data_IF_539392059235
#
_entry.id   IF_539392059235
#
_cell.length_a   1.000
_cell.length_b   1.000
_cell.length_c   1.000
_cell.angle_alpha   90.00
_cell.angle_beta   90.00
_cell.angle_gamma   90.00
#
_symmetry.space_group_name_H-M   'P 1'
#
loop_
_entity.id
_entity.type
_entity.pdbx_description
1 polymer ?
#
# COMPACT_ATOMS: atom_id res chain seq x y z
N UNK A 1 5.70 8.93 -20.21
CA UNK A 1 5.58 10.15 -20.63
C UNK A 1 6.33 10.78 -19.17
N UNK A 2 7.30 11.73 -19.75
CA UNK A 2 8.01 12.65 -18.80
C UNK A 2 8.07 14.02 -19.24
N UNK A 3 7.94 15.14 -18.36
CA UNK A 3 8.35 16.03 -18.14
C UNK A 3 8.74 16.98 -17.30
N UNK A 4 10.37 17.59 -18.29
CA UNK A 4 11.19 18.50 -17.58
C UNK A 4 11.00 19.90 -17.46
N UNK A 5 11.22 20.28 -16.40
CA UNK A 5 10.95 21.67 -16.56
C UNK A 5 12.06 22.46 -16.22
N UNK A 6 12.95 23.34 -16.67
CA UNK A 6 14.31 24.18 -16.38
C UNK A 6 13.84 25.68 -15.97
N UNK A 7 14.46 25.68 -14.77
CA UNK A 7 14.07 27.17 -14.16
C UNK A 7 15.77 27.63 -13.94
N UNK A 8 15.89 28.67 -13.95
CA UNK A 8 16.94 29.34 -14.01
C UNK A 8 17.68 29.50 -12.77
N UNK A 9 16.41 29.81 -12.06
CA UNK A 9 16.54 29.93 -10.28
C UNK A 9 15.70 30.00 -9.52
N UNK A 10 15.92 29.48 -8.08
CA UNK A 10 14.80 29.31 -7.21
C UNK A 10 15.18 29.91 -6.25
N UNK A 11 14.23 30.50 -5.75
CA UNK A 11 14.63 31.66 -4.37
C UNK A 11 15.34 30.41 -2.98
N UNK A 12 15.23 30.98 -2.70
CA UNK A 12 16.14 30.72 -0.77
C UNK A 12 15.20 31.31 0.20
N UNK A 13 14.10 32.13 -0.05
CA UNK A 13 13.93 32.72 1.42
C UNK A 13 12.49 32.78 0.75
N UNK A 14 11.67 32.62 -0.70
CA UNK A 14 10.44 31.98 -0.86
C UNK A 14 9.95 30.82 -1.53
N UNK A 15 8.61 30.52 -1.49
CA UNK A 15 8.69 29.20 -2.06
C UNK A 15 7.99 29.82 -3.40
N UNK A 16 8.80 28.71 -4.18
CA UNK A 16 8.49 29.01 -5.77
C UNK A 16 7.58 28.20 -6.44
N UNK A 17 5.82 28.19 -6.51
CA UNK A 17 5.04 27.16 -6.80
C UNK A 17 4.63 27.11 -8.14
N UNK A 18 4.86 26.15 -9.05
CA UNK A 18 3.99 25.73 -10.53
C UNK A 18 3.16 24.53 -10.04
N UNK A 19 2.10 24.74 -11.13
CA UNK A 19 0.79 24.10 -11.52
C UNK A 19 0.11 24.43 -12.68
N UNK A 20 -0.01 22.60 -12.95
CA UNK A 20 -0.42 22.01 -14.32
C UNK A 20 -1.61 21.37 -14.05
N UNK A 21 -2.99 21.18 -15.05
CA UNK A 21 -3.92 19.68 -15.02
C UNK A 21 -3.29 18.37 -15.79
N UNK A 22 -3.48 18.07 -15.37
CA UNK A 22 -3.08 16.40 -15.85
C UNK A 22 -4.18 15.73 -16.08
N UNK A 23 -4.69 15.19 -17.41
CA UNK A 23 -5.51 14.18 -18.28
C UNK A 23 -4.87 12.39 -17.77
N UNK A 24 -6.24 12.14 -17.01
CA UNK A 24 -6.15 10.61 -17.37
C UNK A 24 -6.46 10.10 -18.72
N UNK A 25 -5.85 9.69 -19.84
CA UNK A 25 -6.15 9.12 -21.14
C UNK A 25 -6.94 7.76 -20.74
N UNK A 26 -5.89 6.69 -20.09
CA UNK A 26 -6.46 5.36 -20.05
C UNK A 26 -7.32 5.17 -18.74
N UNK A 27 -8.10 4.41 -18.56
CA UNK A 27 -8.33 3.73 -16.68
C UNK A 27 -7.76 2.73 -16.96
N UNK A 28 -6.55 2.47 -15.76
CA UNK A 28 -6.33 1.15 -15.54
C UNK A 28 -6.95 0.97 -14.18
N UNK A 29 -6.87 -0.24 -13.69
CA UNK A 29 -7.54 -0.10 -12.62
C UNK A 29 -6.89 0.04 -11.17
N UNK A 30 -5.28 -0.30 -10.88
CA UNK A 30 -4.52 0.59 -10.27
C UNK A 30 -3.65 1.11 -10.69
N UNK A 31 -3.53 2.84 -10.10
CA UNK A 31 -2.89 3.95 -10.59
C UNK A 31 -1.36 3.89 -9.76
N UNK A 32 -0.62 3.91 -10.71
CA UNK A 32 0.84 4.27 -10.11
C UNK A 32 1.09 5.48 -10.18
N UNK A 33 1.67 5.75 -8.61
CA UNK A 33 1.98 7.41 -7.97
C UNK A 33 3.02 7.89 -8.85
N UNK A 34 3.12 8.80 -9.39
CA UNK A 34 4.09 9.80 -10.11
C UNK A 34 4.91 10.42 -9.13
N UNK A 35 6.32 11.06 -9.87
CA UNK A 35 7.20 11.25 -8.82
C UNK A 35 7.55 12.61 -9.56
N UNK A 36 7.67 13.71 -8.45
CA UNK A 36 8.65 14.57 -9.16
C UNK A 36 9.97 14.52 -8.04
N UNK A 37 10.88 14.81 -8.82
CA UNK A 37 12.60 15.26 -8.67
C UNK A 37 13.03 16.43 -9.05
N UNK A 38 13.64 17.31 -8.18
CA UNK A 38 14.31 18.84 -8.27
C UNK A 38 15.60 18.13 -7.56
N UNK A 39 16.56 18.98 -9.01
CA UNK A 39 17.94 18.71 -8.52
C UNK A 39 18.34 19.86 -9.14
N UNK A 40 20.07 20.62 -8.60
CA UNK A 40 20.61 21.63 -9.36
C UNK A 40 21.18 20.45 -10.64
N UNK A 41 21.96 21.47 -11.52
CA UNK A 41 22.66 21.52 -12.38
C UNK A 41 23.89 21.51 -12.24
N UNK A 42 24.55 21.84 -10.99
CA UNK A 42 25.76 21.56 -10.48
C UNK A 42 26.00 20.47 -9.25
N UNK A 43 25.00 20.15 -8.66
CA UNK A 43 24.86 19.41 -7.35
C UNK A 43 23.92 17.90 -7.76
N UNK A 44 24.09 17.50 -8.73
CA UNK A 44 23.18 15.86 -9.08
C UNK A 44 23.16 15.08 -8.00
N UNK A 45 24.14 14.99 -6.88
CA UNK A 45 23.66 13.69 -5.25
C UNK A 45 22.97 14.68 -4.37
N UNK A 46 22.62 16.01 -4.45
CA UNK A 46 21.57 16.71 -3.87
C UNK A 46 20.18 17.02 -4.82
N UNK A 47 19.72 15.40 -4.30
CA UNK A 47 18.09 15.31 -5.63
C UNK A 47 17.03 15.17 -4.28
N UNK A 48 15.86 15.99 -4.34
CA UNK A 48 15.03 15.66 -3.80
C UNK A 48 13.68 15.13 -5.04
N UNK A 49 13.37 14.00 -4.32
CA UNK A 49 12.36 13.40 -4.93
C UNK A 49 11.09 13.18 -3.92
N UNK A 50 9.86 13.60 -4.70
CA UNK A 50 8.45 13.50 -4.05
C UNK A 50 7.33 12.85 -4.85
N UNK A 51 6.85 11.96 -3.96
CA UNK A 51 6.23 11.13 -4.66
C UNK A 51 4.29 11.82 -4.44
N UNK A 52 3.53 11.33 -5.44
CA UNK A 52 1.96 12.15 -5.29
C UNK A 52 0.86 10.75 -6.06
N UNK A 53 0.05 11.04 -5.16
CA UNK A 53 -1.06 9.84 -6.03
C UNK A 53 -2.67 10.48 -5.51
N UNK A 54 -3.66 10.23 -5.95
CA UNK A 54 -5.23 11.00 -5.87
C UNK A 54 -5.66 10.66 -4.40
N UNK A 55 -5.47 9.51 -4.19
CA UNK A 55 -5.91 8.88 -2.87
C UNK A 55 -5.25 8.64 -1.74
N UNK A 56 -3.47 9.28 -1.90
CA UNK A 56 -2.93 8.51 -1.08
C UNK A 56 -1.74 10.53 -0.47
N UNK A 57 -2.14 10.67 0.54
CA UNK A 57 -1.08 11.91 0.54
C UNK A 57 0.34 12.12 0.30
N UNK A 58 0.17 11.14 1.18
CA UNK A 58 2.53 11.08 0.61
C UNK A 58 2.48 10.28 -0.60
N UNK A 59 1.73 9.91 -1.32
CA UNK A 59 2.14 8.99 -2.67
C UNK A 59 2.53 7.95 -2.85
N UNK A 60 2.79 7.33 -1.72
CA UNK A 60 3.64 6.13 -1.87
C UNK A 60 2.82 4.85 -2.00
N UNK A 61 3.30 3.97 -2.23
CA UNK A 61 2.56 2.24 -2.04
C UNK A 61 2.83 2.00 -0.60
N UNK A 62 1.46 1.51 -0.15
CA UNK A 62 0.94 1.30 0.84
C UNK A 62 1.57 -0.08 1.36
N UNK A 63 2.43 -0.18 2.37
CA UNK A 63 3.32 -0.97 2.73
C UNK A 63 2.98 -0.99 4.67
N UNK A 64 3.21 -2.59 4.91
CA UNK A 64 3.22 -2.63 6.38
C UNK A 64 4.33 -2.83 7.00
N UNK A 65 5.07 -2.01 7.86
CA UNK A 65 6.72 -2.28 7.90
C UNK A 65 6.52 -2.38 9.61
N UNK A 66 6.85 -3.64 10.10
CA UNK A 66 7.45 -3.95 11.35
C UNK A 66 9.14 -3.92 11.46
N UNK A 67 9.15 -2.52 12.22
CA UNK A 67 10.59 -2.79 12.24
C UNK A 67 11.68 -2.10 11.19
N UNK A 68 12.88 -2.67 10.56
CA UNK A 68 13.49 -2.67 9.20
C UNK A 68 12.37 -3.18 8.21
N UNK A 69 11.40 -4.17 8.40
CA UNK A 69 10.89 -5.94 7.68
C UNK A 69 9.56 -4.72 7.12
N UNK A 70 9.56 -4.69 6.09
CA UNK A 70 8.36 -3.85 5.07
C UNK A 70 8.00 -5.33 4.28
N UNK A 71 6.35 -5.32 3.76
CA UNK A 71 6.02 -5.76 3.21
C UNK A 71 4.57 -4.92 2.21
N UNK A 72 4.52 -5.01 1.13
CA UNK A 72 3.72 -4.52 0.00
C UNK A 72 2.27 -4.86 0.88
N UNK A 73 1.34 -3.90 0.21
CA UNK A 73 -0.22 -3.77 0.99
C UNK A 73 -1.30 -3.09 -0.17
N UNK A 74 -0.73 -3.57 -1.41
CA UNK A 74 -1.81 -2.87 -2.11
C UNK A 74 -2.89 -3.92 -2.55
N UNK A 75 -2.84 -4.83 -2.07
CA UNK A 75 -3.63 -5.84 -2.06
C UNK A 75 -4.82 -5.40 -1.59
N UNK A 76 -5.78 -6.37 -2.04
CA UNK A 76 -7.49 -6.43 -1.55
C UNK A 76 -7.47 -6.35 0.31
N UNK A 77 -7.71 -5.77 1.15
CA UNK A 77 -8.25 -6.02 2.12
C UNK A 77 -8.82 -7.66 2.22
N UNK A 78 -9.16 -8.54 3.18
CA UNK A 78 -9.75 -9.29 3.44
C UNK A 78 -10.86 -9.02 3.43
N UNK A 79 -12.18 -9.02 3.20
CA UNK A 79 -13.76 -8.82 3.27
C UNK A 79 -14.05 -10.18 3.86
N UNK A 80 -14.46 -9.42 5.23
CA UNK A 80 -15.38 -11.23 5.80
C UNK A 80 -16.74 -11.18 4.78
N UNK A 81 -16.77 -12.13 4.13
CA UNK A 81 -17.77 -12.54 3.59
C UNK A 81 -19.33 -12.63 4.19
N UNK A 82 -20.05 -12.04 3.91
CA UNK A 82 -21.16 -11.93 4.48
C UNK A 82 -21.88 -13.38 4.02
N UNK A 83 -22.78 -14.33 5.03
CA UNK A 83 -22.70 -15.50 5.70
C UNK A 83 -23.82 -15.92 4.12
N UNK A 84 -23.77 -15.55 2.96
CA UNK A 84 -24.86 -16.39 1.87
C UNK A 84 -23.73 -17.52 1.99
N UNK A 85 -24.71 -18.65 2.37
CA UNK A 85 -25.16 -19.73 2.48
C UNK A 85 -23.51 -20.57 1.58
N UNK A 86 -22.64 -20.88 2.12
CA UNK A 86 -21.61 -21.08 1.92
C UNK A 86 -21.52 -22.76 2.28
N UNK A 87 -21.90 -23.92 1.09
CA UNK A 87 -21.55 -24.65 1.11
C UNK A 87 -20.41 -25.37 1.98
N UNK A 88 -20.84 -26.51 2.89
CA UNK A 88 -19.78 -26.70 3.77
C UNK A 88 -19.19 -27.72 2.81
N UNK A 89 -19.22 -28.42 2.05
CA UNK A 89 -18.26 -29.22 1.40
C UNK A 89 -17.62 -29.02 0.50
N UNK A 90 -17.77 -27.32 0.15
CA UNK A 90 -16.86 -26.44 -0.90
C UNK A 90 -15.81 -25.90 -0.22
N UNK A 91 -16.53 -25.30 1.01
CA UNK A 91 -15.58 -25.10 2.20
C UNK A 91 -14.37 -25.29 2.37
N UNK A 92 -14.27 -26.82 2.79
CA UNK A 92 -13.54 -28.34 3.27
C UNK A 92 -12.72 -28.29 1.65
N UNK A 93 -13.21 -28.43 0.49
CA UNK A 93 -12.82 -28.47 -0.94
C UNK A 93 -11.22 -27.21 -1.05
N UNK A 94 -12.17 -26.12 -0.96
CA UNK A 94 -10.94 -24.83 -0.71
C UNK A 94 -10.12 -25.43 0.24
N UNK A 95 -10.54 -25.38 1.56
CA UNK A 95 -9.27 -25.44 2.41
C UNK A 95 -8.34 -26.47 1.90
N UNK A 96 -8.54 -27.59 1.48
CA UNK A 96 -7.81 -28.45 0.82
C UNK A 96 -6.75 -28.29 -0.23
N UNK A 97 -7.03 -27.07 -1.45
CA UNK A 97 -6.47 -26.74 -2.18
C UNK A 97 -4.49 -26.22 -1.90
N UNK A 98 -4.12 -26.47 -2.75
CA UNK A 98 -2.94 -26.35 -2.64
C UNK A 98 -2.07 -25.05 -1.62
N UNK A 99 -2.91 -23.96 -2.38
CA UNK A 99 -2.54 -22.74 -1.81
C UNK A 99 -2.92 -22.13 -0.74
N UNK A 100 -3.50 -23.11 0.34
CA UNK A 100 -4.12 -23.26 1.79
C UNK A 100 -2.84 -23.85 2.59
N UNK A 101 -2.05 -23.21 3.20
CA UNK A 101 -1.13 -24.10 3.86
C UNK A 101 -1.62 -24.29 5.53
N UNK A 102 -2.27 -23.60 6.23
CA UNK A 102 -2.82 -23.95 7.61
C UNK A 102 -4.12 -23.45 7.81
N UNK A 103 -4.76 -24.21 8.26
CA UNK A 103 -6.35 -24.00 9.45
C UNK A 103 -6.48 -23.66 10.52
N UNK A 104 -6.57 -22.71 11.18
CA UNK A 104 -7.11 -22.74 12.90
C UNK A 104 -8.15 -22.02 13.31
N UNK A 105 -8.65 -22.64 14.00
CA UNK A 105 -9.97 -22.24 14.98
C UNK A 105 -8.71 -21.12 16.25
N UNK A 106 -8.90 -20.06 15.55
CA UNK A 106 -8.78 -18.89 16.91
C UNK A 106 -9.94 -18.00 17.40
N UNK A 107 -9.86 -17.35 18.48
CA UNK A 107 -10.20 -16.81 19.38
C UNK A 107 -9.16 -15.45 19.72
N UNK A 108 -10.08 -14.28 19.65
CA UNK A 108 -8.97 -13.22 19.31
C UNK A 108 -8.76 -12.42 21.03
N UNK A 109 -8.01 -12.17 21.40
CA UNK A 109 -8.12 -12.25 23.05
C UNK A 109 -6.94 -10.41 22.84
N UNK A 110 -6.64 -9.44 22.18
CA UNK A 110 -6.53 -8.37 22.01
C UNK A 110 -6.35 -7.66 20.56
N UNK A 111 -6.40 -6.34 20.32
CA UNK A 111 -6.10 -5.31 19.69
C UNK A 111 -5.84 -4.70 19.60
N UNK A 112 -4.62 -4.02 19.30
CA UNK A 112 -3.58 -2.80 19.61
C UNK A 112 -3.65 -2.09 17.91
N UNK A 113 -4.32 -0.93 18.00
CA UNK A 113 -4.36 -0.08 17.31
C UNK A 113 -2.61 0.65 16.60
N UNK A 114 -2.25 0.81 15.65
CA UNK A 114 -0.57 1.65 15.52
C UNK A 114 -1.12 2.12 14.26
N UNK A 115 -0.23 3.48 13.91
CA UNK A 115 -0.16 4.70 12.76
C UNK A 115 -0.36 3.70 11.18
N UNK A 116 0.78 2.40 11.00
CA UNK A 116 0.93 2.56 9.47
C UNK A 116 -0.35 1.17 9.46
N UNK A 117 -0.55 0.22 10.84
CA UNK A 117 -0.99 -1.04 10.94
C UNK A 117 -1.81 -1.87 12.31
N UNK A 118 -2.72 -2.30 12.01
CA UNK A 118 -3.47 -3.05 13.28
C UNK A 118 -2.81 -4.48 13.97
N UNK A 119 -2.76 -4.55 15.23
CA UNK A 119 -1.72 -5.88 15.33
C UNK A 119 -2.95 -6.59 16.31
N UNK A 120 -3.70 -7.47 15.11
CA UNK A 120 -4.52 -8.88 16.49
C UNK A 120 -3.92 -10.01 16.87
N UNK A 121 -3.69 -9.64 18.21
CA UNK A 121 -3.53 -11.13 18.86
C UNK A 121 -4.23 -11.86 19.35
N UNK A 122 -3.96 -12.88 18.10
CA UNK A 122 -5.33 -14.93 18.29
C UNK A 122 -4.68 -15.98 18.77
N UNK A 123 -5.33 -16.41 19.90
CA UNK A 123 -5.00 -17.72 20.53
C UNK A 123 -5.36 -18.71 19.89
N UNK A 124 -4.76 -19.31 19.22
CA UNK A 124 -5.22 -20.88 18.55
C UNK A 124 -6.06 -21.83 19.40
N UNK A 125 -7.10 -22.07 19.60
CA UNK A 125 -7.42 -23.01 20.24
C UNK A 125 -7.72 -23.98 19.36
N UNK A 126 -7.54 -24.64 18.10
CA UNK A 126 -7.54 -25.52 17.68
C UNK A 126 -6.25 -25.83 15.70
N UNK A 127 -5.84 -26.99 15.55
CA UNK A 127 -5.34 -26.87 14.01
C UNK A 127 -6.18 -27.66 13.55
N UNK A 128 -6.66 -27.53 12.86
CA UNK A 128 -7.69 -28.03 11.88
C UNK A 128 -6.30 -29.03 10.46
N UNK A 129 -5.46 -27.91 9.77
CA UNK A 129 -4.68 -28.07 8.91
C UNK A 129 -3.40 -27.74 8.61
N UNK A 130 -2.15 -28.40 8.73
CA UNK A 130 -0.93 -27.91 9.06
C UNK A 130 -0.17 -28.35 7.89
#
# INVERSE_FOLDING_TARGET
NTLIIYLEKISHTEEDCLTFKVHQYFNVGLIQPGSVKVYSYYNLEESCTRFYHPEKDDGMLSKLCHSEMCRCAEENCFMQQSQEKINLNVRLDKACEPGVDYVYKTELTNIKLLDDFDEYTMTIQQVIKS
#
